data_IF_565407526681
#
_entry.id   IF_565407526681
#
_cell.length_a   1.000
_cell.length_b   1.000
_cell.length_c   1.000
_cell.angle_alpha   90.00
_cell.angle_beta   90.00
_cell.angle_gamma   90.00
#
_symmetry.space_group_name_H-M   'P 1'
#
loop_
_entity.id
_entity.type
_entity.pdbx_description
1 polymer ?
#
# COMPACT_ATOMS: atom_id res chain seq x y z
N UNK A 1 -31.01 0.74 -17.46
CA UNK A 1 -29.63 -0.30 -17.40
C UNK A 1 -28.19 0.76 -17.37
N UNK A 2 -27.92 0.77 -16.01
CA UNK A 2 -26.10 1.78 -16.44
C UNK A 2 -24.96 0.74 -16.69
N UNK A 3 -24.38 0.48 -17.94
CA UNK A 3 -24.09 -0.27 -18.36
C UNK A 3 -22.81 0.35 -17.91
N UNK A 4 -22.20 -0.61 -16.90
CA UNK A 4 -20.85 -0.55 -15.94
C UNK A 4 -19.75 -0.87 -17.03
N UNK A 5 -19.50 -0.29 -17.70
CA UNK A 5 -17.89 -0.17 -18.97
C UNK A 5 -17.34 -0.59 -17.96
N UNK A 6 -17.19 -1.44 -17.66
CA UNK A 6 -15.70 -2.47 -16.93
C UNK A 6 -14.56 -1.43 -17.61
N UNK A 7 -14.07 -0.55 -16.62
CA UNK A 7 -12.71 -0.47 -17.32
C UNK A 7 -11.89 -0.85 -17.01
N UNK A 8 -11.72 -2.33 -18.12
CA UNK A 8 -10.61 -3.27 -17.48
C UNK A 8 -9.01 -2.41 -17.15
N UNK A 9 -9.12 -1.99 -16.03
CA UNK A 9 -7.55 -1.49 -15.97
C UNK A 9 -6.24 -2.61 -15.66
N UNK A 10 -5.80 -2.36 -16.97
CA UNK A 10 -4.69 -3.56 -17.68
C UNK A 10 -3.48 -3.70 -16.63
N UNK A 11 -4.14 -4.47 -15.54
CA UNK A 11 -2.80 -4.93 -14.28
C UNK A 11 -1.76 -5.65 -15.01
N UNK A 12 -0.50 -5.60 -14.35
CA UNK A 12 0.32 -6.78 -14.61
C UNK A 12 0.90 -7.11 -13.35
N UNK A 13 1.04 -8.47 -13.07
CA UNK A 13 2.09 -9.29 -12.08
C UNK A 13 3.13 -8.61 -11.80
N UNK A 14 3.59 -8.49 -10.98
CA UNK A 14 4.93 -7.89 -10.39
C UNK A 14 6.02 -8.84 -10.99
N UNK A 15 5.81 -9.75 -10.51
CA UNK A 15 6.67 -10.67 -10.85
C UNK A 15 6.83 -11.68 -12.04
N UNK A 16 5.97 -12.02 -13.09
CA UNK A 16 6.21 -12.42 -13.95
C UNK A 16 5.64 -11.54 -15.15
N UNK A 17 5.54 -10.24 -15.10
CA UNK A 17 5.16 -9.64 -16.19
C UNK A 17 3.70 -9.77 -16.79
N UNK A 18 2.96 -10.76 -16.54
CA UNK A 18 1.93 -10.85 -17.83
C UNK A 18 0.51 -10.27 -17.08
N UNK A 19 -0.22 -9.94 -18.16
CA UNK A 19 -1.57 -9.40 -17.57
C UNK A 19 -1.93 -10.29 -16.39
N UNK A 20 -2.91 -9.52 -15.84
CA UNK A 20 -3.68 -10.63 -14.88
C UNK A 20 -5.19 -9.82 -14.99
N UNK A 21 -6.44 -10.35 -14.11
CA UNK A 21 -7.04 -9.64 -13.80
C UNK A 21 -7.12 -9.10 -12.75
N UNK A 22 -7.68 -7.72 -12.21
CA UNK A 22 -8.67 -6.95 -11.25
C UNK A 22 -9.36 -7.66 -10.90
N UNK A 23 -9.40 -8.33 -9.48
CA UNK A 23 -10.47 -8.92 -8.50
C UNK A 23 -11.36 -7.97 -7.78
N UNK A 24 -10.88 -6.80 -7.55
CA UNK A 24 -11.94 -6.05 -6.57
C UNK A 24 -11.08 -4.53 -6.53
N UNK A 25 -12.08 -3.46 -6.40
CA UNK A 25 -11.67 -1.80 -6.47
C UNK A 25 -12.22 -1.79 -4.81
N UNK A 26 -11.58 -0.88 -4.06
CA UNK A 26 -12.33 -0.49 -2.99
C UNK A 26 -12.30 0.97 -3.34
N UNK A 27 -12.07 1.58 -4.39
CA UNK A 27 -12.40 2.91 -4.71
C UNK A 27 -11.35 3.99 -4.35
N UNK A 28 -11.63 5.09 -4.19
CA UNK A 28 -10.48 5.89 -3.74
C UNK A 28 -10.38 5.55 -2.09
N UNK A 29 -9.37 5.82 -1.99
CA UNK A 29 -8.82 5.46 -0.38
C UNK A 29 -7.80 6.72 -0.16
N UNK A 30 -7.79 7.20 1.05
CA UNK A 30 -6.51 8.39 1.65
C UNK A 30 -5.96 7.30 2.28
N UNK A 31 -4.33 7.92 2.47
CA UNK A 31 -2.85 7.63 2.98
C UNK A 31 -3.52 7.05 4.03
N UNK A 32 -3.18 5.88 4.45
CA UNK A 32 -3.25 5.11 5.72
C UNK A 32 -1.97 5.88 6.72
N UNK A 33 -2.23 6.10 8.04
CA UNK A 33 -1.16 7.24 8.70
C UNK A 33 -0.73 8.05 8.25
N UNK A 34 -1.64 9.15 7.42
CA UNK A 34 -1.59 9.98 6.95
C UNK A 34 -2.13 11.41 7.54
N UNK A 35 -1.82 11.54 9.21
CA UNK A 35 -2.33 12.37 9.33
C UNK A 35 -2.01 14.00 9.11
N UNK A 36 -3.36 14.30 8.80
CA UNK A 36 -3.47 15.72 8.27
C UNK A 36 -4.28 17.08 9.13
N UNK A 37 -3.39 18.09 9.25
CA UNK A 37 -4.16 19.20 9.98
C UNK A 37 -5.37 19.77 9.17
N UNK A 38 -6.23 19.86 9.89
CA UNK A 38 -7.22 20.81 9.41
C UNK A 38 -7.02 21.74 8.44
N UNK A 39 -6.08 22.27 8.33
CA UNK A 39 -6.40 23.43 6.99
C UNK A 39 -5.68 22.57 5.78
N UNK A 40 -5.25 21.53 6.03
CA UNK A 40 -4.48 20.43 4.80
C UNK A 40 -5.72 19.74 4.40
N UNK A 41 -6.60 19.11 4.94
CA UNK A 41 -7.89 18.65 4.80
C UNK A 41 -8.18 18.61 3.07
N UNK A 42 -8.34 19.84 2.40
CA UNK A 42 -8.57 20.21 0.72
C UNK A 42 -7.14 19.61 -0.01
N UNK A 43 -6.28 19.37 0.62
CA UNK A 43 -5.02 18.74 0.01
C UNK A 43 -5.08 17.06 0.03
N UNK A 44 -5.62 16.65 0.45
CA UNK A 44 -5.48 15.29 0.92
C UNK A 44 -5.48 14.70 -0.27
N UNK A 45 -4.19 13.61 -0.34
CA UNK A 45 -4.12 12.69 -1.30
C UNK A 45 -5.08 11.88 -1.02
N UNK A 46 -5.86 10.92 -2.14
CA UNK A 46 -6.28 9.85 -2.45
C UNK A 46 -5.72 8.98 -3.90
N UNK A 47 -6.04 7.75 -3.69
CA UNK A 47 -5.31 6.91 -4.61
C UNK A 47 -6.53 5.60 -4.80
N UNK A 48 -6.38 5.62 -6.07
CA UNK A 48 -7.68 3.96 -6.41
C UNK A 48 -6.75 2.78 -5.60
N UNK A 49 -7.39 2.10 -4.70
CA UNK A 49 -6.95 1.41 -4.32
C UNK A 49 -7.65 -0.07 -4.75
N UNK A 50 -7.04 -0.81 -5.60
CA UNK A 50 -7.47 -1.80 -6.69
C UNK A 50 -5.78 -3.06 -6.51
N UNK A 51 -7.21 -4.68 -6.32
CA UNK A 51 -6.55 -5.83 -6.21
C UNK A 51 -6.24 -6.44 -7.35
N UNK A 52 -5.12 -7.33 -7.25
CA UNK A 52 -5.57 -8.22 -8.87
C UNK A 52 -4.85 -9.86 -8.36
N UNK A 53 -4.85 -10.64 -8.54
CA UNK A 53 -4.68 -12.04 -8.07
C UNK A 53 -4.01 -13.21 -10.05
N UNK A 54 -3.04 -13.28 -9.25
CA UNK A 54 -2.39 -14.17 -10.39
C UNK A 54 -2.58 -15.70 -10.07
N UNK A 55 -3.22 -16.40 -10.88
CA UNK A 55 -3.68 -17.84 -10.95
C UNK A 55 -2.73 -18.82 -11.02
N UNK A 56 -1.69 -18.45 -11.43
CA UNK A 56 -0.45 -19.38 -11.79
C UNK A 56 0.28 -19.39 -10.88
N UNK A 57 0.98 -18.13 -10.77
CA UNK A 57 1.71 -18.04 -9.06
C UNK A 57 1.21 -17.69 -7.71
N UNK A 58 -0.29 -17.72 -7.89
CA UNK A 58 -1.07 -17.36 -6.37
C UNK A 58 -0.54 -15.98 -5.94
N UNK A 59 0.12 -14.86 -6.38
CA UNK A 59 0.25 -13.83 -6.25
C UNK A 59 -0.77 -12.74 -6.18
N UNK A 60 -0.95 -12.37 -5.09
CA UNK A 60 -2.24 -11.30 -4.77
C UNK A 60 -1.40 -9.94 -4.46
N UNK A 61 -1.83 -9.10 -5.01
CA UNK A 61 -1.23 -7.69 -5.24
C UNK A 61 -1.94 -6.74 -5.61
N UNK A 62 -1.61 -5.24 -5.00
CA UNK A 62 -2.06 -4.04 -5.35
C UNK A 62 -2.07 -3.44 -6.81
N UNK A 63 -3.01 -3.04 -7.61
CA UNK A 63 -2.76 -2.38 -8.90
C UNK A 63 -1.06 -1.79 -9.30
N UNK A 64 -1.90 -0.45 -8.45
CA UNK A 64 -1.10 0.67 -8.04
C UNK A 64 -1.39 1.78 -6.43
N UNK A 65 -0.05 1.58 -5.94
CA UNK A 65 0.38 2.22 -5.20
C UNK A 65 1.14 3.18 -4.93
N UNK A 66 0.74 4.12 -3.79
CA UNK A 66 1.43 5.62 -3.97
C UNK A 66 2.92 5.38 -3.74
N UNK A 67 3.89 6.56 -4.02
CA UNK A 67 5.35 6.51 -4.28
C UNK A 67 5.33 5.98 -2.82
N UNK A 68 6.80 5.83 -2.30
CA UNK A 68 7.11 5.55 -1.30
C UNK A 68 7.70 6.71 -0.53
N UNK A 69 7.98 7.76 -1.24
CA UNK A 69 8.23 9.05 -0.70
C UNK A 69 6.68 9.80 0.13
N UNK A 70 5.94 9.00 -0.71
CA UNK A 70 4.36 9.63 -0.49
C UNK A 70 4.02 8.74 1.33
N UNK A 71 4.76 8.12 1.12
CA UNK A 71 4.58 6.51 2.70
C UNK A 71 5.02 7.27 3.61
N UNK A 72 6.16 7.05 3.29
CA UNK A 72 7.40 6.93 4.41
C UNK A 72 8.23 8.78 4.04
N UNK A 73 8.14 9.74 4.58
CA UNK A 73 8.24 10.87 4.61
C UNK A 73 8.70 11.46 6.16
N UNK A 74 9.08 12.71 6.45
CA UNK A 74 9.45 13.08 7.17
C UNK A 74 8.61 13.21 8.92
N UNK A 75 7.16 13.12 8.01
CA UNK A 75 5.86 13.43 8.57
C UNK A 75 5.23 11.92 9.45
N UNK A 76 5.96 11.03 8.94
CA UNK A 76 5.01 9.64 8.68
C UNK A 76 5.33 9.43 10.49
N UNK A 77 4.61 8.54 11.06
CA UNK A 77 4.69 8.61 12.65
C UNK A 77 5.10 7.32 13.08
N UNK A 78 5.64 6.42 12.39
CA UNK A 78 5.73 4.96 12.74
C UNK A 78 7.24 4.88 12.60
N UNK A 79 8.40 5.27 13.23
CA UNK A 79 9.90 4.79 12.94
C UNK A 79 10.00 3.63 14.19
N UNK A 80 10.61 3.29 13.24
CA UNK A 80 10.77 1.68 14.44
C UNK A 80 11.70 1.96 15.38
N UNK A 81 12.91 2.90 14.44
CA UNK A 81 14.23 2.78 15.13
C UNK A 81 14.27 4.37 16.67
N UNK A 82 13.10 4.89 16.64
CA UNK A 82 12.64 5.92 17.63
C UNK A 82 12.11 5.42 18.79
N UNK A 83 11.68 4.34 18.93
CA UNK A 83 10.84 3.23 19.66
C UNK A 83 12.12 2.46 20.54
N UNK A 84 12.03 3.03 21.84
CA UNK A 84 13.07 2.57 22.87
C UNK A 84 12.56 1.03 22.92
N UNK A 85 11.17 0.53 22.93
CA UNK A 85 10.66 -0.74 22.87
C UNK A 85 11.31 -1.82 21.97
N UNK A 86 10.68 -1.25 20.71
CA UNK A 86 10.89 -2.19 19.31
C UNK A 86 12.59 -2.22 19.59
N UNK A 87 13.09 -1.03 19.77
CA UNK A 87 14.93 -1.41 19.59
C UNK A 87 15.41 -2.23 20.52
N UNK A 88 15.05 -2.28 21.52
CA UNK A 88 15.36 -3.85 22.74
C UNK A 88 14.65 -5.20 22.18
N UNK A 89 13.53 -4.93 21.38
CA UNK A 89 13.01 -6.05 20.82
C UNK A 89 13.83 -6.76 19.94
N UNK A 90 14.30 -5.41 18.51
CA UNK A 90 14.99 -6.50 18.00
C UNK A 90 16.37 -6.53 18.59
N UNK A 91 17.59 -5.95 19.37
CA UNK A 91 18.40 -6.40 19.91
C UNK A 91 18.49 -7.86 20.78
N UNK A 92 17.28 -7.97 21.39
CA UNK A 92 16.89 -9.77 22.10
C UNK A 92 16.64 -10.28 21.10
N UNK A 93 15.94 -10.42 20.31
CA UNK A 93 15.98 -11.02 18.41
C UNK A 93 17.54 -11.30 18.09
N UNK A 94 18.13 -10.20 17.70
CA UNK A 94 19.64 -10.95 17.09
C UNK A 94 20.48 -11.42 18.54
N UNK A 95 20.30 -11.22 19.48
CA UNK A 95 21.11 -12.18 20.44
C UNK A 95 20.71 -13.77 20.60
N UNK A 96 19.49 -13.67 20.16
CA UNK A 96 18.69 -14.77 20.08
C UNK A 96 18.91 -15.76 18.96
N UNK A 97 19.38 -15.47 18.02
CA UNK A 97 20.00 -15.65 16.61
C UNK A 97 21.29 -16.16 16.60
N UNK A 98 22.10 -15.70 17.32
CA UNK A 98 23.04 -15.73 18.12
C UNK A 98 23.86 -16.83 18.76
#
# INVERSE_FOLDING_TARGET
MISIKKVLIKMRCKVTKKKIKTIMSFGKMPMANGFLLKKDFRKEFFYNLKVGFNEKNYLFQVANHPKSSQIFNNKYPFFTHKSQLMANHFKKFFNWLN
#
